data_IF_215562282447
#
_entry.id   IF_215562282447
#
_cell.length_a   1.000
_cell.length_b   1.000
_cell.length_c   1.000
_cell.angle_alpha   90.00
_cell.angle_beta   90.00
_cell.angle_gamma   90.00
#
_symmetry.space_group_name_H-M   'P 1'
#
loop_
_entity.id
_entity.type
_entity.pdbx_description
1 polymer ?
#
# COMPACT_ATOMS: atom_id res chain seq x y z
N UNK A 1 19.44 -11.45 6.25
CA UNK A 1 18.73 -11.90 5.56
C UNK A 1 18.30 -13.09 4.84
N UNK A 2 18.96 -13.93 4.06
CA UNK A 2 18.45 -15.14 3.73
C UNK A 2 18.06 -16.08 5.08
N UNK A 3 18.59 -16.46 6.06
CA UNK A 3 18.16 -17.15 7.48
C UNK A 3 16.39 -16.17 7.62
N UNK A 4 16.01 -15.53 7.75
CA UNK A 4 14.98 -14.92 7.73
C UNK A 4 14.04 -15.56 6.87
N UNK A 5 14.05 -15.55 5.38
CA UNK A 5 13.54 -15.92 4.44
C UNK A 5 13.26 -17.26 4.56
N UNK A 6 14.54 -18.20 5.22
CA UNK A 6 13.77 -19.70 5.41
C UNK A 6 13.39 -19.56 6.95
N UNK A 7 13.22 -18.95 7.45
CA UNK A 7 12.57 -19.12 8.18
C UNK A 7 10.79 -19.04 8.20
N UNK A 8 10.21 -20.04 8.08
CA UNK A 8 8.62 -20.27 7.99
C UNK A 8 7.61 -19.49 9.23
N UNK A 9 8.04 -19.68 9.98
CA UNK A 9 7.33 -19.20 11.26
C UNK A 9 7.23 -17.48 11.03
N UNK A 10 7.75 -17.11 10.42
CA UNK A 10 7.66 -15.60 10.44
C UNK A 10 6.35 -15.19 9.22
N UNK A 11 5.99 -16.07 8.54
CA UNK A 11 5.44 -15.96 7.73
C UNK A 11 3.93 -17.07 7.66
N UNK A 12 2.43 -15.92 7.02
CA UNK A 12 1.36 -16.61 7.47
C UNK A 12 0.29 -16.67 6.00
N UNK A 13 -0.29 -17.85 5.11
CA UNK A 13 -0.72 -17.47 3.87
C UNK A 13 -2.39 -17.04 4.54
N UNK A 14 -2.88 -15.86 4.30
CA UNK A 14 -4.00 -15.14 4.61
C UNK A 14 -4.84 -15.82 3.70
N UNK A 15 -5.88 -16.02 4.38
CA UNK A 15 -7.42 -16.62 4.06
C UNK A 15 -8.80 -15.70 3.47
N UNK A 16 -9.33 -15.94 2.61
CA UNK A 16 -10.32 -14.98 2.67
C UNK A 16 -11.20 -13.99 3.74
N UNK A 17 -11.05 -14.81 5.31
CA UNK A 17 -11.74 -14.31 6.36
C UNK A 17 -10.79 -13.97 7.07
N UNK A 18 -9.41 -13.79 6.80
CA UNK A 18 -8.41 -12.80 7.14
C UNK A 18 -8.37 -11.34 6.77
N UNK A 19 -8.21 -10.70 7.57
CA UNK A 19 -8.29 -8.89 7.52
C UNK A 19 -6.53 -8.80 6.95
N UNK A 20 -6.51 -8.21 5.83
CA UNK A 20 -5.18 -7.33 5.33
C UNK A 20 -5.29 -6.40 5.50
N UNK A 21 -4.52 -5.34 5.98
CA UNK A 21 -4.55 -3.83 6.29
C UNK A 21 -3.17 -3.56 5.45
N UNK A 22 -3.54 -3.89 3.80
CA UNK A 22 -2.20 -3.49 2.79
C UNK A 22 -2.49 -1.78 2.44
N UNK A 23 -3.57 -1.21 2.72
CA UNK A 23 -3.95 0.16 2.52
C UNK A 23 -3.13 1.66 3.11
N UNK A 24 -3.96 1.17 4.38
CA UNK A 24 -2.83 1.98 5.60
C UNK A 24 -2.60 1.50 7.32
N UNK A 25 -1.87 2.54 7.67
CA UNK A 25 -1.43 2.05 9.28
C UNK A 25 -2.34 2.26 10.02
N UNK A 26 -2.24 0.67 10.54
CA UNK A 26 -3.45 0.59 11.57
C UNK A 26 -3.16 1.54 12.56
N UNK A 27 -2.05 2.59 13.07
CA UNK A 27 -2.06 3.54 13.95
C UNK A 27 -1.70 5.02 13.78
N UNK A 28 -1.52 5.12 12.18
CA UNK A 28 -1.11 6.49 11.76
C UNK A 28 -2.72 6.60 10.48
N UNK A 29 -2.35 7.66 10.19
CA UNK A 29 -2.66 8.17 8.87
C UNK A 29 -1.97 7.92 7.54
N UNK A 30 -0.65 7.26 7.54
CA UNK A 30 0.14 6.80 6.26
C UNK A 30 -0.65 5.82 5.61
N UNK A 31 -0.17 5.85 4.82
CA UNK A 31 -1.32 5.22 3.43
C UNK A 31 0.17 4.37 2.31
N UNK A 32 -0.36 3.94 1.68
CA UNK A 32 0.47 3.03 0.39
C UNK A 32 0.85 4.24 -1.09
N UNK A 33 0.01 5.61 -0.80
CA UNK A 33 0.61 6.28 -1.74
C UNK A 33 1.56 7.10 -1.51
N UNK A 34 1.87 6.85 0.23
CA UNK A 34 3.30 7.75 0.69
C UNK A 34 4.55 6.92 -0.11
N UNK A 35 5.24 7.86 0.26
CA UNK A 35 6.95 8.37 -0.52
C UNK A 35 7.38 6.22 0.28
N UNK A 36 7.13 5.95 1.81
CA UNK A 36 7.76 4.81 2.07
C UNK A 36 6.63 3.78 2.04
N UNK A 37 5.36 3.99 1.67
CA UNK A 37 3.98 3.49 1.47
C UNK A 37 4.07 2.53 3.11
N UNK A 38 3.49 1.13 2.84
CA UNK A 38 2.91 0.71 3.80
C UNK A 38 3.26 -0.81 4.08
N UNK A 39 4.50 -1.41 5.29
CA UNK A 39 4.71 -2.40 5.57
C UNK A 39 3.70 -3.21 6.14
N UNK A 40 3.26 -4.25 5.47
CA UNK A 40 2.55 -5.50 5.91
C UNK A 40 2.85 -7.08 6.54
N UNK A 41 2.90 -6.67 8.12
CA UNK A 41 3.51 -8.09 8.51
C UNK A 41 2.97 -9.52 8.06
N UNK A 42 3.79 -10.31 7.14
CA UNK A 42 3.31 -11.66 6.70
C UNK A 42 3.07 -12.59 7.50
N UNK A 43 3.13 -12.39 8.94
CA UNK A 43 2.29 -13.36 10.08
C UNK A 43 1.01 -13.06 10.31
N UNK A 44 0.90 -11.59 10.38
CA UNK A 44 -0.13 -10.84 11.29
C UNK A 44 -1.27 -10.05 10.45
N UNK A 45 -0.63 -9.89 9.13
CA UNK A 45 -1.41 -8.91 8.12
C UNK A 45 -1.60 -7.40 8.31
N UNK A 46 -1.07 -7.56 9.41
CA UNK A 46 -0.85 -5.76 10.10
C UNK A 46 -0.53 -5.17 9.22
N UNK A 47 -1.08 -3.54 8.70
CA UNK A 47 -0.41 -2.41 8.32
C UNK A 47 0.62 -1.96 9.28
N UNK A 48 1.36 -1.28 8.60
CA UNK A 48 2.73 -0.07 9.42
C UNK A 48 3.28 0.92 8.53
N UNK A 49 3.24 1.78 8.74
CA UNK A 49 4.27 2.83 8.45
C UNK A 49 5.53 2.82 9.47
N UNK A 50 6.53 3.11 8.57
CA UNK A 50 8.17 2.67 8.80
C UNK A 50 8.51 3.47 10.70
N UNK A 51 7.97 4.11 10.95
CA UNK A 51 7.93 4.68 12.77
C UNK A 51 7.38 3.79 13.51
N UNK A 52 6.20 2.80 13.06
CA UNK A 52 5.42 2.25 13.41
C UNK A 52 6.00 0.31 13.62
N UNK A 53 6.62 0.76 12.76
CA UNK A 53 6.98 -1.00 12.74
C UNK A 53 7.69 -1.80 13.97
N UNK A 54 8.49 -0.66 15.12
CA UNK A 54 9.06 -1.08 16.25
C UNK A 54 7.99 -1.41 16.96
N UNK A 55 6.96 -0.76 17.06
CA UNK A 55 5.95 -1.15 17.74
C UNK A 55 5.21 -2.25 17.33
N UNK A 56 4.93 -2.46 16.28
CA UNK A 56 4.03 -4.14 15.57
C UNK A 56 5.03 -5.23 15.90
N UNK A 57 6.27 -4.83 16.37
CA UNK A 57 7.31 -6.23 16.63
C UNK A 57 7.41 -5.87 17.92
N UNK A 58 6.95 -5.30 19.00
CA UNK A 58 7.32 -5.64 20.18
C UNK A 58 5.98 -6.39 21.16
N UNK A 59 5.52 -6.96 20.09
CA UNK A 59 4.30 -8.32 20.80
C UNK A 59 5.36 -9.16 21.00
N UNK A 60 5.25 -9.86 22.40
CA UNK A 60 5.99 -10.33 23.08
C UNK A 60 5.69 -12.20 22.28
N UNK A 61 4.68 -12.21 21.59
CA UNK A 61 4.51 -13.89 20.82
C UNK A 61 5.25 -13.96 20.04
N UNK A 62 5.83 -12.51 19.43
CA UNK A 62 7.08 -12.58 18.25
C UNK A 62 8.13 -12.53 18.89
N UNK A 63 8.97 -13.40 17.85
CA UNK A 63 10.93 -13.62 18.70
C UNK A 63 11.07 -12.41 18.21
N UNK A 64 10.72 -11.03 18.31
CA UNK A 64 11.46 -9.82 17.27
C UNK A 64 11.73 -9.75 16.08
N UNK A 65 11.91 -10.55 15.27
CA UNK A 65 12.17 -10.87 14.28
C UNK A 65 10.91 -11.13 13.32
N UNK A 66 11.03 -10.42 12.33
CA UNK A 66 9.92 -10.39 11.04
C UNK A 66 9.58 -9.84 9.62
N UNK A 67 8.90 -10.28 8.87
CA UNK A 67 8.80 -10.16 7.44
C UNK A 67 7.98 -9.29 7.35
N UNK A 68 8.31 -8.57 6.36
CA UNK A 68 7.09 -7.38 5.84
C UNK A 68 7.08 -7.77 4.66
N UNK A 69 5.54 -7.21 4.24
CA UNK A 69 5.41 -6.36 2.29
C UNK A 69 5.64 -5.24 2.59
N UNK A 70 6.42 -4.90 1.80
CA UNK A 70 6.21 -3.36 1.43
C UNK A 70 5.68 -2.78 0.31
N UNK A 71 3.91 -2.02 0.31
CA UNK A 71 3.37 -2.14 -0.79
C UNK A 71 3.40 -0.14 -1.13
N UNK A 72 3.85 -0.10 -2.07
CA UNK A 72 3.74 0.92 -2.38
C UNK A 72 3.07 1.82 -3.69
N UNK A 73 1.98 2.21 -3.79
CA UNK A 73 1.13 2.83 -4.54
C UNK A 73 1.50 3.89 -5.24
N UNK A 74 1.14 4.14 -6.98
CA UNK A 74 0.99 5.13 -7.66
C UNK A 74 0.24 5.55 -8.82
N UNK A 75 -0.43 6.67 -8.71
CA UNK A 75 -1.69 6.84 -9.81
C UNK A 75 -0.98 7.56 -11.04
N UNK A 76 -1.28 6.89 -11.95
CA UNK A 76 -0.61 7.30 -13.31
C UNK A 76 -1.68 7.89 -14.05
N UNK A 77 -1.64 9.32 -14.51
CA UNK A 77 -2.71 9.67 -15.14
C UNK A 77 -2.71 8.71 -16.49
N UNK A 78 -3.95 8.51 -16.75
CA UNK A 78 -4.46 7.41 -18.17
C UNK A 78 -4.11 8.80 -19.20
N UNK A 79 -3.93 8.55 -20.59
CA UNK A 79 -3.85 9.36 -21.43
C UNK A 79 -5.20 9.43 -21.48
N UNK A 80 -5.50 10.74 -21.42
CA UNK A 80 -6.98 11.71 -21.88
C UNK A 80 -7.66 10.83 -23.29
N UNK A 81 -8.91 10.24 -22.49
CA UNK A 81 -9.75 9.76 -23.94
C UNK A 81 -10.77 11.46 -24.08
N UNK A 82 -10.89 11.11 -25.49
CA UNK A 82 -10.95 12.69 -25.93
C UNK A 82 -12.25 13.29 -24.99
N UNK A 83 -12.04 14.75 -25.04
CA UNK A 83 -13.31 15.31 -24.13
C UNK A 83 -14.18 15.33 -24.59
N UNK A 84 -15.79 14.25 -24.21
CA UNK A 84 -16.57 14.71 -24.08
C UNK A 84 -16.97 16.04 -23.40
N UNK A 85 -17.48 17.17 -24.81
CA UNK A 85 -17.59 18.13 -24.54
C UNK A 85 -17.86 18.84 -23.36
N UNK A 86 -17.21 19.26 -22.48
CA UNK A 86 -17.60 19.81 -21.35
C UNK A 86 -17.98 21.58 -22.08
N UNK A 87 -19.13 21.74 -22.29
CA UNK A 87 -19.74 23.04 -22.53
C UNK A 87 -19.83 23.93 -20.89
N UNK A 88 -18.21 24.66 -21.31
CA UNK A 88 -17.76 25.61 -19.97
C UNK A 88 -17.10 26.60 -21.20
N UNK A 89 -17.72 27.30 -21.90
CA UNK A 89 -16.89 28.29 -22.29
C UNK A 89 -17.37 29.83 -21.51
N UNK A 90 -16.24 29.79 -20.58
CA UNK A 90 -16.59 31.10 -19.58
C UNK A 90 -15.39 31.33 -18.83
N UNK A 91 -15.08 32.51 -18.30
CA UNK A 91 -13.59 32.39 -17.40
C UNK A 91 -14.41 32.37 -16.00
N UNK A 92 -15.22 31.55 -15.06
CA UNK A 92 -15.42 31.62 -14.23
C UNK A 92 -15.14 30.34 -12.96
N UNK A 93 -14.46 29.74 -12.52
CA UNK A 93 -14.48 28.70 -11.21
C UNK A 93 -15.71 27.97 -11.65
N UNK A 94 -15.70 26.72 -10.98
CA UNK A 94 -17.39 26.24 -10.72
C UNK A 94 -18.18 26.77 -9.42
N UNK A 95 -19.31 27.46 -10.10
CA UNK A 95 -20.20 28.05 -9.29
C UNK A 95 -20.95 28.05 -8.67
N UNK A 96 -21.22 26.45 -9.61
CA UNK A 96 -22.16 25.72 -9.16
C UNK A 96 -22.41 24.55 -8.54
N UNK A 97 -23.30 23.62 -7.63
CA UNK A 97 -23.08 23.01 -6.90
C UNK A 97 -23.98 21.60 -7.51
N UNK A 98 -23.57 21.12 -8.51
CA UNK A 98 -24.94 20.05 -9.39
C UNK A 98 -24.94 19.00 -8.74
N UNK A 99 -25.59 18.68 -7.88
CA UNK A 99 -26.37 17.32 -7.00
C UNK A 99 -27.16 16.83 -8.37
N UNK A 100 -26.72 15.71 -9.01
CA UNK A 100 -27.55 14.76 -9.54
C UNK A 100 -27.55 14.66 -11.22
N UNK A 101 -26.74 15.40 -11.61
CA UNK A 101 -26.32 15.82 -12.88
C UNK A 101 -27.25 14.22 -13.90
N UNK A 102 -27.91 14.40 -14.70
CA UNK A 102 -27.82 13.06 -15.30
C UNK A 102 -26.42 12.52 -16.16
N UNK A 103 -25.87 11.00 -15.44
CA UNK A 103 -24.68 10.54 -15.96
C UNK A 103 -23.48 10.53 -15.00
N UNK A 104 -23.53 11.71 -13.37
CA UNK A 104 -22.98 11.40 -12.29
C UNK A 104 -21.54 12.38 -12.73
N UNK A 105 -20.76 12.47 -11.74
CA UNK A 105 -19.79 13.29 -11.74
C UNK A 105 -18.54 11.61 -12.45
N UNK A 106 -17.33 11.82 -13.33
CA UNK A 106 -16.19 10.98 -13.94
C UNK A 106 -16.14 10.81 -12.44
N UNK A 107 -15.61 9.91 -11.56
CA UNK A 107 -14.72 9.55 -10.76
C UNK A 107 -13.89 9.44 -10.67
N UNK A 108 -12.33 9.50 -9.46
CA UNK A 108 -11.29 9.78 -9.78
C UNK A 108 -10.78 8.15 -10.60
N UNK A 109 -10.86 7.52 -10.18
CA UNK A 109 -10.75 5.95 -10.77
C UNK A 109 -10.67 5.67 -12.13
N UNK A 110 -11.43 6.61 -12.79
CA UNK A 110 -11.67 7.45 -14.08
C UNK A 110 -9.85 8.22 -15.51
N UNK A 111 -9.36 9.02 -14.02
CA UNK A 111 -8.91 9.59 -14.67
C UNK A 111 -7.22 8.75 -14.41
N UNK A 112 -7.36 8.28 -13.33
CA UNK A 112 -6.08 7.71 -13.38
C UNK A 112 -5.48 5.99 -13.72
N UNK A 113 -4.64 5.49 -13.49
CA UNK A 113 -4.31 4.06 -13.97
C UNK A 113 -3.27 3.69 -12.45
N UNK A 114 -3.80 2.86 -11.32
CA UNK A 114 -3.06 2.48 -10.35
C UNK A 114 -2.20 1.26 -10.60
N UNK A 115 -0.63 1.56 -9.99
CA UNK A 115 0.61 0.69 -10.28
C UNK A 115 0.83 0.24 -8.39
N UNK A 116 1.00 -0.33 -8.33
CA UNK A 116 1.56 -1.06 -7.23
C UNK A 116 2.99 -1.73 -7.42
N UNK A 117 4.37 -1.64 -6.44
CA UNK A 117 5.64 -2.36 -6.46
C UNK A 117 5.30 -3.13 -5.18
N UNK A 118 5.69 -4.17 -4.90
CA UNK A 118 6.23 -5.14 -3.65
C UNK A 118 7.74 -5.16 -3.45
N UNK A 119 8.03 -5.00 -2.30
CA UNK A 119 9.34 -5.97 -1.84
C UNK A 119 8.90 -6.62 -0.37
N UNK A 120 10.26 -7.43 0.01
CA UNK A 120 9.93 -7.96 1.00
C UNK A 120 11.19 -7.51 2.32
N UNK A 121 10.37 -7.13 3.02
CA UNK A 121 11.78 -6.38 3.99
C UNK A 121 11.75 -6.67 5.64
N UNK A 122 12.92 -7.69 5.98
CA UNK A 122 13.41 -8.25 6.66
C UNK A 122 13.94 -7.69 8.01
N UNK A 123 13.46 -7.88 9.09
CA UNK A 123 13.89 -7.27 10.18
C UNK A 123 14.05 -8.13 11.22
N UNK A 124 15.03 -8.51 11.76
CA UNK A 124 16.17 -9.43 12.28
C UNK A 124 15.70 -9.04 14.38
N UNK A 125 15.59 -9.67 15.04
CA UNK A 125 15.55 -9.22 16.44
C UNK A 125 16.13 -8.12 16.76
N UNK A 126 15.86 -7.60 17.63
CA UNK A 126 16.54 -6.41 18.53
C UNK A 126 16.89 -5.14 17.28
N UNK A 127 16.75 -5.59 16.30
CA UNK A 127 17.28 -4.67 15.32
C UNK A 127 16.16 -2.67 14.90
N UNK A 128 16.57 -1.70 14.92
CA UNK A 128 15.38 -1.00 14.26
C UNK A 128 15.97 -0.49 13.09
N UNK A 129 16.56 -0.94 12.16
CA UNK A 129 17.02 -1.12 11.08
C UNK A 129 16.19 -2.01 10.45
N UNK A 130 16.07 -2.09 9.03
CA UNK A 130 15.92 -3.64 8.41
C UNK A 130 17.17 -4.05 7.70
N UNK A 131 17.32 -5.78 7.93
CA UNK A 131 18.51 -6.35 7.56
C UNK A 131 18.54 -6.76 6.10
N UNK A 132 17.46 -5.98 5.46
CA UNK A 132 17.90 -5.81 4.14
C UNK A 132 16.22 -5.89 3.34
N UNK A 133 16.22 -5.63 1.90
CA UNK A 133 14.58 -5.64 1.29
C UNK A 133 14.75 -6.11 0.01
N UNK A 134 14.26 -7.38 -0.74
CA UNK A 134 14.34 -7.83 -2.02
C UNK A 134 12.98 -7.33 -3.03
N UNK A 135 13.20 -6.95 -3.80
CA UNK A 135 11.62 -6.42 -5.02
C UNK A 135 11.42 -7.96 -5.20
N UNK A 136 10.49 -7.61 -5.40
CA UNK A 136 9.06 -8.16 -6.20
C UNK A 136 8.51 -7.95 -7.17
N UNK A 137 8.43 -8.27 -8.23
CA UNK A 137 7.71 -8.48 -9.93
C UNK A 137 6.75 -9.51 -10.13
N UNK A 138 5.50 -8.94 -10.12
CA UNK A 138 4.92 -10.17 -10.44
C UNK A 138 5.05 -10.21 -11.72
N UNK A 139 4.72 -11.61 -12.09
CA UNK A 139 5.11 -12.42 -13.15
C UNK A 139 6.29 -12.78 -13.80
N UNK A 140 7.77 -12.41 -13.44
CA UNK A 140 8.77 -13.09 -13.29
C UNK A 140 9.21 -14.15 -12.26
N UNK A 141 9.34 -15.29 -12.97
CA UNK A 141 9.69 -16.67 -12.30
C UNK A 141 10.55 -16.23 -11.53
N UNK A 142 10.81 -16.72 -10.22
CA UNK A 142 11.81 -17.06 -9.41
C UNK A 142 13.05 -17.71 -9.84
#
# INVERSE_FOLDING_TARGET
MEALLSDNSLVSVATPLDPVYRDECTRSFANSFGPSGILVNLRTFAGSSEPFVSADRRDPSKNGAALYLRVVKRRVPRPAQDPVAADSTGPSGPTVLGLGVPGGFAREEDKYEETASYSVVGYAAGDVAPAGEVSYVPGEAA
#
